data_IF_354056949538
#
_entry.id   IF_354056949538
#
_cell.length_a   1.000
_cell.length_b   1.000
_cell.length_c   1.000
_cell.angle_alpha   90.00
_cell.angle_beta   90.00
_cell.angle_gamma   90.00
#
_symmetry.space_group_name_H-M   'P 1'
#
loop_
_entity.id
_entity.type
_entity.pdbx_description
1 polymer ?
#
# COMPACT_ATOMS: atom_id res chain seq x y z
N UNK A 1 -11.26 17.38 -13.56
CA UNK A 1 -11.68 18.31 -14.30
C UNK A 1 -11.30 18.26 -15.50
N UNK A 2 -10.16 18.06 -15.80
CA UNK A 2 -8.91 17.87 -16.47
C UNK A 2 -9.80 17.10 -17.87
N UNK A 3 -10.05 15.64 -17.73
CA UNK A 3 -10.27 14.80 -17.86
C UNK A 3 -11.61 14.88 -18.74
N UNK A 4 -12.70 15.97 -18.33
CA UNK A 4 -13.81 16.52 -18.70
C UNK A 4 -13.56 17.36 -20.08
N UNK A 5 -12.29 18.50 -19.31
CA UNK A 5 -11.69 19.85 -20.53
C UNK A 5 -11.59 18.80 -21.96
N UNK A 6 -10.46 17.73 -21.74
CA UNK A 6 -10.04 17.07 -22.77
C UNK A 6 -10.85 16.54 -23.32
N UNK A 7 -12.04 15.72 -22.96
CA UNK A 7 -13.25 14.64 -23.39
C UNK A 7 -14.23 15.75 -24.15
N UNK A 8 -14.71 17.10 -23.46
CA UNK A 8 -14.92 17.82 -24.54
C UNK A 8 -14.06 18.64 -25.85
N UNK A 9 -13.20 18.32 -25.84
CA UNK A 9 -11.81 18.92 -27.14
C UNK A 9 -11.36 20.30 -26.61
N UNK A 10 -11.85 20.89 -25.34
CA UNK A 10 -11.58 22.15 -24.55
C UNK A 10 -9.33 21.85 -24.69
N UNK A 11 -8.77 21.42 -24.43
CA UNK A 11 -7.42 20.61 -24.14
C UNK A 11 -7.24 19.87 -25.80
N UNK A 12 -6.32 20.69 -26.21
CA UNK A 12 -6.12 19.67 -27.73
C UNK A 12 -4.88 18.84 -27.20
N UNK A 13 -3.91 18.73 -26.22
CA UNK A 13 -3.10 18.16 -25.79
C UNK A 13 -2.72 18.00 -24.59
N UNK A 14 -2.68 16.70 -23.94
CA UNK A 14 -2.64 16.35 -22.52
C UNK A 14 -1.22 15.24 -22.47
N UNK A 15 -0.55 15.84 -21.55
CA UNK A 15 0.75 15.16 -21.05
C UNK A 15 0.66 14.32 -19.79
N UNK A 16 0.38 13.16 -19.95
CA UNK A 16 -0.02 11.91 -18.77
C UNK A 16 1.09 10.91 -18.55
N UNK A 17 1.05 10.30 -17.67
CA UNK A 17 1.77 9.12 -17.10
C UNK A 17 1.05 8.04 -17.74
N UNK A 18 1.86 6.80 -17.69
CA UNK A 18 0.90 5.32 -17.74
C UNK A 18 -0.20 5.34 -17.33
N UNK A 19 -0.47 5.33 -15.81
CA UNK A 19 -1.83 5.27 -15.45
C UNK A 19 -2.87 6.00 -16.21
N UNK A 20 -3.03 6.86 -16.70
CA UNK A 20 -3.67 7.84 -17.76
C UNK A 20 -4.28 6.30 -18.54
N UNK A 21 -3.40 5.60 -19.32
CA UNK A 21 -3.52 4.72 -20.47
C UNK A 21 -4.83 3.36 -19.70
N UNK A 22 -4.37 3.24 -18.44
CA UNK A 22 -4.54 1.93 -17.53
C UNK A 22 -6.05 2.33 -16.74
N UNK A 23 -6.26 3.58 -16.32
CA UNK A 23 -7.50 3.95 -15.66
C UNK A 23 -8.50 4.69 -16.17
N UNK A 24 -8.60 5.81 -17.67
CA UNK A 24 -9.33 6.02 -18.54
C UNK A 24 -9.49 5.69 -19.33
N UNK A 25 -10.83 5.45 -19.94
CA UNK A 25 -11.55 5.59 -21.43
C UNK A 25 -11.39 6.64 -21.66
N UNK A 26 -9.96 7.03 -22.09
CA UNK A 26 -10.34 8.10 -23.27
C UNK A 26 -9.24 7.52 -24.39
N UNK A 27 -10.00 7.27 -25.69
CA UNK A 27 -9.24 7.23 -26.62
C UNK A 27 -8.89 8.72 -27.26
N UNK A 28 -7.59 8.98 -28.12
CA UNK A 28 -6.72 9.91 -28.70
C UNK A 28 -7.21 9.40 -30.08
N UNK A 29 -6.89 10.10 -30.86
CA UNK A 29 -6.54 10.48 -32.18
C UNK A 29 -5.03 9.58 -32.64
N UNK A 30 -3.97 10.18 -31.63
CA UNK A 30 -2.95 10.32 -31.50
C UNK A 30 -2.13 10.31 -29.97
N UNK A 31 -1.42 9.35 -29.90
CA UNK A 31 -0.16 8.95 -28.63
C UNK A 31 1.05 9.02 -29.32
N UNK A 32 1.47 9.89 -28.09
CA UNK A 32 2.81 10.29 -28.68
C UNK A 32 4.21 9.63 -27.42
N UNK A 33 4.84 8.87 -27.56
CA UNK A 33 5.62 8.42 -26.42
C UNK A 33 7.07 9.17 -26.66
N UNK A 34 7.36 10.04 -25.50
CA UNK A 34 8.39 10.28 -24.81
C UNK A 34 9.68 9.54 -24.09
N UNK A 35 9.19 8.64 -24.15
CA UNK A 35 10.22 7.53 -23.50
C UNK A 35 9.38 6.04 -23.40
N UNK A 36 9.94 4.95 -24.16
CA UNK A 36 9.67 3.59 -24.00
C UNK A 36 10.31 2.74 -22.91
N UNK A 37 10.74 3.64 -21.60
CA UNK A 37 11.25 2.83 -20.47
C UNK A 37 10.19 3.67 -19.37
N UNK A 38 10.15 2.80 -18.37
CA UNK A 38 9.66 3.44 -16.63
C UNK A 38 10.22 2.84 -15.82
N UNK A 39 10.35 3.67 -14.98
CA UNK A 39 10.46 3.22 -13.52
C UNK A 39 9.53 2.24 -12.92
N UNK A 40 10.47 1.04 -12.43
CA UNK A 40 9.90 -0.20 -11.49
C UNK A 40 10.43 0.24 -9.97
N UNK A 41 10.30 -1.30 -9.19
CA UNK A 41 10.66 -1.25 -8.21
C UNK A 41 12.51 -1.40 -8.11
N UNK A 42 12.73 -2.44 -9.08
CA UNK A 42 14.52 -2.33 -9.48
C UNK A 42 15.01 -0.61 -10.20
N UNK A 43 14.26 -0.11 -10.54
CA UNK A 43 14.94 1.50 -11.13
C UNK A 43 14.73 1.64 -12.54
N UNK A 44 14.93 1.99 -13.53
CA UNK A 44 14.50 1.82 -15.09
C UNK A 44 14.27 0.92 -15.63
N UNK A 45 13.22 0.28 -16.32
CA UNK A 45 13.15 -0.70 -17.48
C UNK A 45 12.90 -0.31 -18.67
N UNK A 46 12.55 -1.00 -19.37
CA UNK A 46 12.16 -1.19 -21.05
C UNK A 46 10.53 -1.70 -20.55
N UNK A 47 9.42 -0.71 -21.33
CA UNK A 47 8.27 -1.07 -21.33
C UNK A 47 7.93 -2.69 -22.03
N UNK A 48 6.97 -3.51 -21.38
CA UNK A 48 6.39 -4.72 -22.02
C UNK A 48 5.64 -4.44 -23.36
N UNK A 49 5.96 -5.99 -23.55
CA UNK A 49 5.16 -5.52 -25.37
C UNK A 49 3.86 -5.11 -24.78
N UNK A 50 2.82 -5.76 -23.68
CA UNK A 50 1.85 -5.69 -23.41
C UNK A 50 1.53 -3.91 -22.72
N UNK A 51 2.32 -3.66 -22.06
CA UNK A 51 2.34 -2.53 -21.81
C UNK A 51 2.19 -1.06 -22.66
N UNK A 52 3.47 -1.34 -23.89
CA UNK A 52 2.91 -0.26 -24.97
C UNK A 52 2.08 -0.63 -25.78
N UNK A 53 1.31 -1.96 -25.94
CA UNK A 53 0.12 -2.17 -26.72
C UNK A 53 -0.69 -1.33 -25.94
N UNK A 54 -1.15 -1.48 -24.58
CA UNK A 54 -2.50 -1.07 -23.75
C UNK A 54 -2.28 0.36 -23.97
N UNK A 55 -0.74 1.06 -24.38
CA UNK A 55 -0.61 2.31 -24.28
C UNK A 55 -1.17 3.07 -25.46
N UNK A 56 -1.00 2.74 -26.77
CA UNK A 56 -0.83 2.58 -28.12
C UNK A 56 -2.28 2.15 -28.60
N UNK A 57 -2.81 1.63 -28.12
CA UNK A 57 -3.96 1.23 -28.12
C UNK A 57 -4.84 2.51 -27.39
N UNK A 58 -4.58 3.34 -27.08
CA UNK A 58 -5.41 4.56 -26.44
C UNK A 58 -5.73 5.65 -27.85
N UNK A 59 -5.03 5.11 -29.04
CA UNK A 59 -4.39 6.11 -30.49
C UNK A 59 -5.60 5.59 -31.12
N UNK A 60 -6.42 6.11 -31.94
CA UNK A 60 -7.66 5.87 -33.12
C UNK A 60 -9.62 5.78 -31.78
N UNK A 61 -9.75 6.84 -32.39
CA UNK A 61 -11.51 6.67 -31.22
C UNK A 61 -12.24 5.84 -32.53
N UNK A 62 -12.90 4.77 -31.53
CA UNK A 62 -13.58 3.62 -32.70
C UNK A 62 -14.64 4.24 -33.03
N UNK A 63 -15.53 4.11 -34.09
CA UNK A 63 -16.32 4.42 -34.84
C UNK A 63 -15.94 6.15 -35.56
N UNK A 64 -15.02 6.74 -34.96
CA UNK A 64 -14.65 8.38 -35.47
C UNK A 64 -13.26 8.26 -36.36
N UNK A 65 -12.30 7.73 -36.17
CA UNK A 65 -10.93 7.52 -36.91
C UNK A 65 -10.51 5.99 -37.31
N UNK A 66 -10.52 6.37 -38.31
CA UNK A 66 -10.05 5.34 -39.62
C UNK A 66 -8.74 4.56 -38.96
N UNK A 67 -8.19 5.19 -39.02
CA UNK A 67 -6.45 5.43 -37.95
C UNK A 67 -6.16 5.60 -36.83
N UNK A 68 -5.74 4.80 -35.73
CA UNK A 68 -5.09 5.59 -34.83
C UNK A 68 -3.57 6.01 -35.23
N UNK A 69 -2.37 6.87 -34.32
CA UNK A 69 -1.47 7.33 -34.71
C UNK A 69 -0.38 7.15 -33.29
N UNK A 70 0.51 6.35 -33.05
CA UNK A 70 1.32 6.42 -32.27
C UNK A 70 2.88 6.62 -32.86
N UNK A 71 3.15 7.86 -32.34
CA UNK A 71 4.37 8.32 -32.75
C UNK A 71 5.83 7.81 -31.46
N UNK A 72 6.89 8.06 -31.81
CA UNK A 72 7.72 7.57 -30.60
C UNK A 72 8.78 8.70 -30.73
N UNK A 73 9.25 9.51 -29.53
CA UNK A 73 10.29 10.78 -30.13
C UNK A 73 11.13 10.39 -28.61
N UNK A 74 11.90 9.25 -28.53
CA UNK A 74 12.48 8.78 -27.78
C UNK A 74 13.95 9.72 -27.06
N UNK A 75 14.14 10.87 -27.51
CA UNK A 75 15.00 11.60 -27.40
C UNK A 75 14.08 13.34 -27.21
N UNK A 76 13.46 13.18 -27.22
CA UNK A 76 12.46 14.90 -26.59
C UNK A 76 12.94 15.64 -25.29
N UNK A 77 13.34 14.31 -24.00
CA UNK A 77 13.91 14.87 -22.91
C UNK A 77 14.89 14.45 -23.26
N UNK A 78 16.13 14.99 -22.93
CA UNK A 78 17.77 14.33 -23.55
C UNK A 78 18.26 13.97 -22.03
N UNK A 79 17.46 12.99 -21.04
CA UNK A 79 17.88 12.74 -19.94
C UNK A 79 18.69 11.75 -20.39
N UNK A 80 19.93 11.28 -19.45
CA UNK A 80 21.03 10.40 -19.87
C UNK A 80 20.75 9.17 -19.60
N UNK A 81 19.56 8.77 -20.34
CA UNK A 81 18.93 7.47 -20.27
C UNK A 81 19.60 6.65 -21.76
N UNK A 82 20.07 5.66 -21.50
CA UNK A 82 20.90 4.78 -22.59
C UNK A 82 19.75 4.59 -23.88
N UNK A 83 20.51 4.91 -25.01
CA UNK A 83 19.74 4.74 -26.15
C UNK A 83 19.02 3.20 -26.37
N UNK A 84 17.55 2.74 -26.85
CA UNK A 84 17.25 1.54 -26.78
C UNK A 84 17.65 1.29 -28.14
N UNK A 85 18.08 -0.13 -27.75
CA UNK A 85 18.72 -1.05 -29.03
C UNK A 85 17.50 -1.02 -30.12
N UNK A 86 18.02 -1.13 -31.72
CA UNK A 86 17.00 -1.57 -32.55
C UNK A 86 16.32 -2.54 -32.26
N UNK A 87 17.30 -3.93 -31.42
CA UNK A 87 16.13 -5.27 -30.95
C UNK A 87 15.09 -4.72 -29.86
N UNK A 88 15.60 -3.91 -28.94
CA UNK A 88 14.92 -3.96 -27.77
C UNK A 88 13.43 -3.27 -28.15
N UNK A 89 13.96 -2.18 -29.07
CA UNK A 89 12.85 -1.34 -29.99
C UNK A 89 11.49 -1.97 -30.65
N UNK A 90 12.44 -3.26 -31.53
CA UNK A 90 11.77 -4.53 -32.00
C UNK A 90 10.43 -5.28 -30.94
N UNK A 91 11.11 -5.67 -29.69
CA UNK A 91 10.51 -6.54 -28.59
C UNK A 91 9.81 -5.76 -28.29
N UNK A 92 9.94 -4.38 -28.11
CA UNK A 92 8.43 -3.63 -27.39
C UNK A 92 7.36 -3.52 -28.40
N UNK A 93 7.66 -2.79 -29.77
CA UNK A 93 6.63 -2.41 -30.64
C UNK A 93 5.73 -3.97 -31.37
N UNK A 94 6.78 -5.26 -31.62
CA UNK A 94 6.18 -6.15 -32.26
C UNK A 94 6.30 -7.24 -31.62
N UNK A 95 6.60 -7.10 -30.52
CA UNK A 95 6.67 -7.90 -29.19
C UNK A 95 4.87 -8.99 -29.09
N UNK A 96 5.28 -10.49 -29.08
CA UNK A 96 4.35 -11.16 -28.78
C UNK A 96 3.46 -10.71 -27.27
N UNK A 97 2.24 -11.25 -27.21
CA UNK A 97 1.45 -11.31 -25.67
C UNK A 97 2.47 -12.10 -24.71
N UNK A 98 2.61 -11.70 -23.74
CA UNK A 98 3.61 -12.00 -22.78
C UNK A 98 2.11 -12.71 -21.50
N UNK A 99 2.43 -14.39 -21.20
CA UNK A 99 1.26 -15.14 -20.93
C UNK A 99 1.48 -14.56 -19.37
N UNK A 100 0.09 -14.04 -18.61
CA UNK A 100 -0.33 -13.80 -17.89
C UNK A 100 0.47 -14.47 -16.46
N UNK A 101 1.23 -14.31 -14.80
CA UNK A 101 2.09 -15.64 -14.00
C UNK A 101 1.41 -14.77 -13.07
N UNK A 102 0.92 -16.02 -12.44
CA UNK A 102 0.49 -15.47 -11.26
C UNK A 102 1.51 -14.66 -9.94
N UNK A 103 1.30 -13.26 -9.49
CA UNK A 103 1.99 -13.21 -8.33
C UNK A 103 1.27 -13.21 -6.81
N UNK A 104 1.10 -14.94 -6.63
CA UNK A 104 -0.15 -15.04 -5.39
C UNK A 104 1.46 -14.88 -4.01
N UNK A 105 1.49 -14.22 -3.44
CA UNK A 105 2.52 -14.24 -2.53
C UNK A 105 1.43 -15.09 -0.91
N UNK A 106 2.36 -16.04 -0.64
CA UNK A 106 1.55 -17.00 0.69
C UNK A 106 2.14 -16.37 1.99
N UNK A 107 1.27 -15.73 2.41
CA UNK A 107 1.63 -14.84 4.33
C UNK A 107 0.46 -15.47 4.77
N UNK A 108 0.24 -15.38 6.43
CA UNK A 108 0.32 -15.38 7.06
C UNK A 108 -1.39 -15.16 6.65
N UNK A 109 -1.47 -14.50 6.44
CA UNK A 109 -3.14 -13.57 6.29
C UNK A 109 -3.73 -14.44 5.48
N UNK A 110 -2.90 -14.73 4.04
CA UNK A 110 -3.98 -15.59 3.33
C UNK A 110 -4.44 -16.84 3.66
N UNK A 111 -3.07 -17.39 4.84
CA UNK A 111 -3.48 -18.86 4.94
C UNK A 111 -4.70 -19.02 5.96
N UNK A 112 -4.64 -17.94 6.85
CA UNK A 112 -5.78 -17.89 7.97
C UNK A 112 -6.95 -18.08 7.37
N UNK A 113 -6.87 -16.74 6.47
CA UNK A 113 -8.28 -16.65 4.87
C UNK A 113 -8.95 -17.57 4.74
N UNK A 114 -8.00 -18.48 4.00
CA UNK A 114 -8.22 -19.85 3.61
C UNK A 114 -9.03 -20.91 4.72
N UNK A 115 -8.54 -20.94 5.59
CA UNK A 115 -8.91 -21.60 6.61
C UNK A 115 -10.11 -21.51 7.27
N UNK A 116 -10.34 -19.79 7.50
CA UNK A 116 -12.29 -19.21 7.27
C UNK A 116 -12.82 -19.97 6.39
N UNK A 117 -12.86 -19.97 5.35
CA UNK A 117 -13.29 -20.07 4.20
C UNK A 117 -13.80 -21.42 4.15
N UNK A 118 -12.87 -22.46 5.06
CA UNK A 118 -13.06 -24.25 4.67
C UNK A 118 -12.59 -23.96 2.80
N UNK A 119 -11.81 -23.36 2.57
CA UNK A 119 -11.41 -23.38 1.27
C UNK A 119 -9.99 -24.19 1.26
N UNK A 120 -9.88 -25.31 -0.21
CA UNK A 120 -8.53 -25.58 -0.24
C UNK A 120 -7.29 -24.83 -0.95
N UNK A 121 -6.73 -24.76 0.07
CA UNK A 121 -5.47 -23.65 -0.62
C UNK A 121 -4.58 -24.27 -2.17
N UNK A 122 -4.64 -26.01 -2.07
CA UNK A 122 -4.12 -26.29 -3.28
C UNK A 122 -4.79 -25.74 -4.30
N UNK A 123 -5.95 -26.02 -4.18
CA UNK A 123 -7.18 -25.51 -5.15
C UNK A 123 -6.74 -23.89 -6.09
N UNK A 124 -6.82 -23.37 -4.90
CA UNK A 124 -6.36 -22.18 -5.36
C UNK A 124 -4.68 -22.04 -6.12
N UNK A 125 -3.72 -22.33 -5.63
CA UNK A 125 -2.58 -22.44 -6.33
C UNK A 125 -2.96 -23.05 -7.52
N UNK A 126 -3.29 -24.26 -7.67
CA UNK A 126 -3.42 -24.80 -8.56
C UNK A 126 -4.57 -24.51 -9.83
N UNK A 127 -5.27 -23.43 -9.30
CA UNK A 127 -6.13 -22.98 -10.64
C UNK A 127 -4.95 -21.42 -11.05
N UNK A 128 -4.76 -21.12 -10.14
CA UNK A 128 -3.59 -19.48 -10.76
C UNK A 128 -2.52 -20.50 -11.59
N UNK A 129 -1.99 -19.45 -12.65
CA UNK A 129 -0.95 -19.34 -14.00
C UNK A 129 0.21 -19.58 -12.94
N UNK A 130 0.75 -20.42 -12.11
CA UNK A 130 2.01 -20.79 -11.19
C UNK A 130 2.60 -22.11 -12.10
N UNK A 131 3.93 -21.50 -12.30
CA UNK A 131 4.54 -22.72 -12.81
C UNK A 131 4.59 -24.38 -11.51
N UNK A 132 4.89 -25.50 -12.29
CA UNK A 132 5.13 -26.71 -11.31
C UNK A 132 5.79 -26.78 -10.75
N UNK A 133 7.24 -25.93 -10.39
CA UNK A 133 8.12 -25.91 -9.71
C UNK A 133 8.04 -25.09 -8.34
N UNK A 134 6.90 -23.73 -8.48
CA UNK A 134 6.24 -23.23 -7.65
C UNK A 134 5.28 -23.73 -6.67
N UNK A 135 4.57 -24.35 -6.94
CA UNK A 135 3.91 -25.49 -6.71
C UNK A 135 4.53 -25.92 -5.52
N UNK A 136 5.58 -26.77 -5.77
CA UNK A 136 5.99 -27.53 -4.12
C UNK A 136 6.57 -26.32 -3.34
N UNK A 137 6.75 -25.25 -3.74
CA UNK A 137 7.39 -24.27 -3.32
C UNK A 137 6.31 -23.64 -1.87
N UNK A 138 5.36 -23.55 -2.63
CA UNK A 138 3.80 -22.89 -1.87
C UNK A 138 3.47 -24.28 -1.19
N UNK A 139 3.62 -25.36 -1.19
CA UNK A 139 3.08 -26.76 -0.50
C UNK A 139 4.57 -26.69 1.06
N UNK A 140 5.62 -26.09 0.68
CA UNK A 140 6.42 -26.35 1.55
C UNK A 140 6.46 -24.69 2.66
N UNK A 141 5.82 -23.86 2.08
CA UNK A 141 5.71 -22.64 2.80
C UNK A 141 4.67 -22.75 3.79
N UNK A 142 3.28 -23.47 2.87
CA UNK A 142 1.96 -23.67 3.55
C UNK A 142 2.45 -24.29 4.80
N UNK A 143 3.04 -25.51 4.80
CA UNK A 143 3.47 -26.28 5.77
C UNK A 143 4.28 -25.26 7.09
N UNK A 144 5.38 -24.72 6.49
CA UNK A 144 5.81 -23.83 7.91
C UNK A 144 5.14 -22.55 8.45
N UNK A 145 4.46 -21.83 7.47
CA UNK A 145 2.99 -21.18 8.44
C UNK A 145 2.00 -22.07 8.81
N UNK A 146 1.28 -22.51 8.45
CA UNK A 146 0.58 -23.46 9.81
C UNK A 146 1.15 -24.15 11.05
N UNK A 147 2.56 -24.41 11.05
CA UNK A 147 3.27 -24.98 12.11
C UNK A 147 3.34 -23.49 12.88
N UNK A 148 3.95 -22.53 12.73
CA UNK A 148 4.11 -21.04 13.16
C UNK A 148 2.79 -20.64 13.65
N UNK A 149 1.84 -20.67 13.03
CA UNK A 149 0.51 -20.31 13.45
C UNK A 149 0.14 -21.34 14.30
N UNK A 150 0.24 -22.33 14.34
CA UNK A 150 -0.36 -23.87 15.62
C UNK A 150 0.66 -23.47 17.07
N UNK A 151 1.99 -23.08 17.01
CA UNK A 151 2.79 -22.75 17.62
C UNK A 151 2.45 -21.49 18.39
N UNK A 152 1.84 -20.34 18.08
CA UNK A 152 1.79 -19.11 18.45
C UNK A 152 0.32 -18.84 19.00
N UNK A 153 -0.54 -19.88 18.39
CA UNK A 153 -2.12 -19.79 18.85
C UNK A 153 -2.87 -19.37 18.27
N UNK A 154 -2.61 -18.95 16.96
CA UNK A 154 -3.50 -18.36 15.83
C UNK A 154 -4.36 -19.48 15.48
N UNK A 155 -3.90 -20.87 15.59
CA UNK A 155 -5.29 -22.13 14.89
C UNK A 155 -4.70 -23.11 16.05
N UNK A 156 -5.69 -24.23 16.42
CA UNK A 156 -5.82 -25.13 17.03
C UNK A 156 -4.68 -26.22 16.39
N UNK A 157 -4.58 -27.60 17.17
CA UNK A 157 -4.24 -28.94 16.86
C UNK A 157 -4.71 -29.32 15.34
N UNK A 158 -6.29 -29.45 15.59
CA UNK A 158 -7.16 -29.50 14.21
C UNK A 158 -7.07 -28.39 13.11
N UNK A 159 -6.19 -27.02 13.44
CA UNK A 159 -5.96 -26.73 12.61
C UNK A 159 -7.20 -25.76 11.99
N UNK A 160 -8.71 -25.46 13.11
CA UNK A 160 -9.20 -24.46 13.66
C UNK A 160 -8.92 -22.95 14.07
N UNK A 161 -9.31 -21.90 13.72
CA UNK A 161 -8.78 -21.19 13.90
C UNK A 161 -9.13 -20.67 15.71
N UNK A 162 -8.46 -20.04 16.13
CA UNK A 162 -8.57 -19.43 17.17
C UNK A 162 -9.38 -17.90 17.13
N UNK A 163 -9.54 -17.33 18.78
CA UNK A 163 -10.06 -15.48 18.68
C UNK A 163 -8.78 -14.92 18.21
N UNK A 164 -7.75 -15.48 18.71
CA UNK A 164 -6.43 -14.44 18.03
C UNK A 164 -5.74 -15.06 16.51
N UNK A 165 -6.54 -15.89 16.07
CA UNK A 165 -6.48 -16.00 14.47
C UNK A 165 -7.45 -15.57 14.36
N UNK A 166 -8.86 -15.05 14.34
CA UNK A 166 -9.98 -14.31 14.17
C UNK A 166 -9.65 -12.86 14.57
N UNK A 167 -8.88 -12.44 15.18
CA UNK A 167 -8.18 -11.38 15.45
C UNK A 167 -7.25 -10.88 14.39
N UNK A 168 -6.42 -11.26 14.00
CA UNK A 168 -5.15 -11.29 12.60
C UNK A 168 -5.95 -11.15 11.30
N UNK A 169 -6.62 -12.08 10.90
CA UNK A 169 -7.43 -11.75 9.93
C UNK A 169 -8.29 -10.29 9.64
N UNK A 170 -8.56 -9.40 10.46
CA UNK A 170 -9.17 -8.07 10.20
C UNK A 170 -8.08 -7.41 9.24
N UNK A 171 -6.90 -7.53 9.92
CA UNK A 171 -5.99 -6.59 9.35
C UNK A 171 -4.95 -7.01 8.11
N UNK A 172 -5.42 -6.42 7.24
CA UNK A 172 -4.82 -6.05 6.33
C UNK A 172 -3.88 -5.20 5.50
N UNK A 173 -3.83 -3.89 6.16
CA UNK A 173 -3.12 -2.81 5.83
C UNK A 173 -1.79 -2.97 6.72
N UNK A 174 -2.19 -3.38 8.01
CA UNK A 174 -0.36 -3.61 8.61
C UNK A 174 -0.45 -5.39 8.97
N UNK A 175 1.23 -6.23 9.39
CA UNK A 175 1.33 -6.95 9.35
C UNK A 175 0.43 -7.58 10.21
N UNK A 176 -0.31 -8.69 9.93
CA UNK A 176 -1.79 -8.97 10.65
C UNK A 176 -1.48 -9.60 11.79
N UNK A 177 -0.37 -11.15 11.55
CA UNK A 177 0.17 -11.55 13.13
C UNK A 177 0.44 -10.98 14.15
N UNK A 178 1.44 -10.20 13.94
CA UNK A 178 2.42 -9.19 14.65
C UNK A 178 1.49 -8.19 15.14
N UNK A 179 0.32 -7.79 14.70
CA UNK A 179 -0.38 -7.00 15.23
C UNK A 179 -1.21 -7.18 16.37
N UNK A 180 -1.87 -8.28 15.48
CA UNK A 180 -2.77 -9.13 16.45
C UNK A 180 -2.39 -9.68 17.94
N UNK A 181 -1.10 -10.15 17.93
CA UNK A 181 -0.36 -10.55 18.63
C UNK A 181 0.29 -9.28 19.72
N UNK A 182 0.63 -8.40 19.17
CA UNK A 182 0.70 -6.96 19.91
C UNK A 182 -0.58 -6.83 20.55
N UNK A 183 -1.57 -6.22 19.87
CA UNK A 183 -2.79 -5.87 20.55
C UNK A 183 -3.36 -6.81 21.27
N UNK A 184 -3.36 -8.40 21.30
CA UNK A 184 -4.04 -8.87 22.63
C UNK A 184 -2.65 -8.93 23.65
N UNK A 185 -1.37 -9.01 23.63
CA UNK A 185 0.23 -9.20 24.95
C UNK A 185 -0.13 -7.46 25.08
N UNK A 186 -0.86 -6.49 24.73
CA UNK A 186 -0.89 -4.87 24.95
C UNK A 186 -2.18 -4.64 25.68
N UNK A 187 -3.47 -5.04 25.39
CA UNK A 187 -4.87 -4.69 25.58
C UNK A 187 -5.24 -3.77 26.49
N UNK A 188 -4.72 -3.96 28.03
CA UNK A 188 -4.64 -3.16 29.30
C UNK A 188 -3.92 -1.62 28.94
N UNK A 189 -3.06 -1.57 28.07
CA UNK A 189 -2.23 -0.39 27.96
C UNK A 189 -3.04 0.65 26.54
N UNK A 190 -3.62 -0.27 25.36
CA UNK A 190 -4.45 -0.15 24.52
C UNK A 190 -5.86 0.39 25.25
N UNK A 191 -6.36 0.10 26.32
CA UNK A 191 -7.70 0.46 26.36
C UNK A 191 -7.30 1.55 27.28
N UNK A 192 -6.70 1.90 27.61
CA UNK A 192 -5.94 3.47 28.07
C UNK A 192 -5.48 4.68 27.41
N UNK A 193 -5.27 4.23 26.44
CA UNK A 193 -4.76 5.56 25.38
C UNK A 193 -6.09 5.88 24.69
N UNK A 194 -5.47 7.33 24.05
CA UNK A 194 -6.89 8.22 24.02
C UNK A 194 -6.97 7.96 22.24
N UNK A 195 -7.51 8.55 21.53
CA UNK A 195 -7.98 8.15 19.87
C UNK A 195 -6.75 9.07 19.38
N UNK A 196 -5.97 9.94 19.83
CA UNK A 196 -5.10 10.90 19.32
C UNK A 196 -4.14 9.77 19.41
N UNK A 197 -3.77 9.36 20.42
CA UNK A 197 -2.42 8.47 20.69
C UNK A 197 -2.34 6.88 19.76
N UNK A 198 -3.82 6.75 19.43
CA UNK A 198 -3.78 5.86 18.26
C UNK A 198 -3.58 6.11 16.85
N UNK A 199 -4.00 7.26 16.69
CA UNK A 199 -3.63 8.02 15.54
C UNK A 199 -2.20 7.77 15.14
N UNK A 200 -1.49 8.22 16.27
CA UNK A 200 0.04 8.22 16.64
C UNK A 200 0.51 7.02 15.94
N UNK A 201 0.09 5.97 17.11
CA UNK A 201 0.37 4.41 16.77
C UNK A 201 0.43 4.30 15.37
N UNK A 202 -1.06 4.72 14.83
CA UNK A 202 -0.99 4.07 13.43
C UNK A 202 -0.08 4.46 12.33
N UNK A 203 0.44 6.11 12.65
CA UNK A 203 0.97 6.40 11.70
C UNK A 203 2.19 5.78 11.36
N UNK A 204 3.03 5.17 12.38
CA UNK A 204 4.54 4.69 11.95
C UNK A 204 4.23 3.59 10.87
N UNK A 205 2.95 3.33 10.29
CA UNK A 205 2.71 2.00 9.28
C UNK A 205 2.43 3.11 7.81
N UNK A 206 2.05 4.12 7.90
CA UNK A 206 2.32 5.25 7.22
C UNK A 206 3.66 5.38 6.10
N UNK A 207 4.29 4.61 5.31
CA UNK A 207 5.32 5.22 4.78
C UNK A 207 5.36 6.44 4.03
N UNK A 208 6.41 7.19 3.59
CA UNK A 208 6.72 7.99 2.95
C UNK A 208 7.97 7.72 2.29
N UNK A 209 8.48 8.10 0.95
CA UNK A 209 9.50 8.57 0.72
C UNK A 209 10.41 9.85 1.39
N UNK A 210 11.49 9.54 1.99
CA UNK A 210 12.42 10.29 2.05
C UNK A 210 13.74 9.87 2.09
N UNK A 211 14.85 10.86 1.49
CA UNK A 211 15.69 10.40 1.39
C UNK A 211 16.24 10.44 3.34
N UNK A 212 17.97 8.96 3.32
CA UNK A 212 17.71 8.98 4.39
C UNK A 212 18.15 9.80 5.32
N UNK A 213 18.94 10.76 4.77
CA UNK A 213 19.41 11.63 5.72
C UNK A 213 18.24 12.42 6.44
N UNK A 214 17.02 12.47 5.63
CA UNK A 214 16.09 13.20 6.31
C UNK A 214 14.59 12.06 6.75
N UNK A 215 15.43 11.08 7.39
CA UNK A 215 14.41 10.54 8.44
C UNK A 215 14.58 10.29 9.31
N UNK A 216 13.98 9.86 10.32
CA UNK A 216 13.22 9.64 11.67
C UNK A 216 14.05 8.25 12.05
N UNK A 217 15.29 7.85 12.38
CA UNK A 217 15.87 6.71 13.36
C UNK A 217 15.62 6.55 14.28
N UNK A 218 15.37 7.87 15.21
CA UNK A 218 14.76 7.17 16.97
C UNK A 218 13.73 7.87 17.44
N UNK A 219 12.54 7.40 17.77
CA UNK A 219 11.48 7.79 18.27
C UNK A 219 11.58 7.93 19.75
N UNK A 220 12.49 8.45 20.01
CA UNK A 220 12.46 9.02 21.39
C UNK A 220 12.79 10.65 20.73
N UNK A 221 13.46 10.76 19.92
CA UNK A 221 13.98 12.33 19.26
C UNK A 221 12.44 13.00 18.87
N UNK A 222 11.48 12.83 19.19
CA UNK A 222 10.36 13.43 18.05
C UNK A 222 9.39 13.55 19.48
N UNK A 223 8.29 14.44 19.51
CA UNK A 223 7.59 15.42 20.25
C UNK A 223 6.44 14.82 20.26
N UNK A 224 6.09 13.50 20.77
CA UNK A 224 5.14 13.00 21.38
C UNK A 224 4.66 12.54 22.22
N UNK A 225 3.49 12.48 23.10
CA UNK A 225 3.33 11.58 24.53
C UNK A 225 4.30 10.49 24.93
N UNK A 226 4.16 10.41 26.05
CA UNK A 226 5.25 9.32 26.71
C UNK A 226 4.44 7.73 26.39
N UNK A 227 3.59 7.52 26.53
CA UNK A 227 2.69 6.74 26.15
C UNK A 227 3.05 5.98 24.96
N UNK A 228 2.92 6.83 23.34
CA UNK A 228 3.09 6.67 22.58
C UNK A 228 4.28 6.07 22.08
N UNK A 229 5.48 6.48 22.81
CA UNK A 229 6.86 6.12 23.07
C UNK A 229 6.88 4.87 23.58
N UNK A 230 6.01 4.72 24.20
CA UNK A 230 5.89 3.00 25.16
C UNK A 230 5.41 2.19 24.04
N UNK A 231 4.62 2.48 22.94
CA UNK A 231 3.79 1.43 22.48
C UNK A 231 4.73 1.40 21.21
N UNK A 232 5.36 2.59 20.25
CA UNK A 232 6.56 2.29 19.51
C UNK A 232 7.59 1.52 20.08
N UNK A 233 8.05 1.55 21.13
CA UNK A 233 9.25 0.00 21.35
C UNK A 233 8.58 -1.11 22.00
N UNK A 234 7.23 -1.16 21.75
CA UNK A 234 6.43 -2.64 22.46
C UNK A 234 6.36 -3.09 21.16
N UNK A 235 5.67 -2.32 19.79
CA UNK A 235 4.92 -2.68 18.48
C UNK A 235 6.45 -3.38 18.11
N UNK A 236 7.55 -2.45 17.71
CA UNK A 236 8.59 -2.95 17.17
C UNK A 236 9.39 -4.04 17.58
N UNK A 237 9.50 -4.24 18.97
CA UNK A 237 9.91 -5.59 19.13
C UNK A 237 8.78 -6.90 19.00
N UNK A 238 7.64 -6.50 18.59
CA UNK A 238 6.98 -7.73 18.44
C UNK A 238 7.23 -7.63 16.49
N UNK A 239 7.20 -7.02 15.94
CA UNK A 239 7.44 -6.65 14.48
C UNK A 239 9.02 -7.18 14.44
N UNK A 240 9.66 -6.71 14.94
CA UNK A 240 11.16 -7.75 15.25
C UNK A 240 10.89 -9.46 15.18
N UNK A 241 10.00 -9.47 16.30
CA UNK A 241 10.00 -11.05 16.71
C UNK A 241 9.73 -11.80 15.28
N UNK A 242 8.65 -10.77 14.61
CA UNK A 242 7.76 -11.91 13.46
C UNK A 242 8.62 -12.01 12.11
N UNK A 243 9.29 -10.37 12.25
CA UNK A 243 10.28 -10.48 11.15
C UNK A 243 11.96 -11.05 11.36
N UNK A 244 12.02 -11.90 12.13
CA UNK A 244 12.89 -13.31 12.73
C UNK A 244 12.59 -14.62 11.93
N UNK A 245 11.80 -14.77 12.57
CA UNK A 245 10.38 -15.83 12.17
C UNK A 245 10.44 -16.03 10.10
N UNK A 246 10.17 -15.22 9.83
CA UNK A 246 9.89 -15.12 8.34
C UNK A 246 11.04 -14.76 7.30
N UNK A 247 12.35 -14.07 7.89
CA UNK A 247 13.51 -13.81 7.63
C UNK A 247 14.28 -15.45 7.33
N UNK A 248 14.48 -16.19 8.72
CA UNK A 248 14.94 -17.22 8.60
C UNK A 248 14.55 -18.69 7.43
N UNK A 249 13.29 -18.57 7.37
CA UNK A 249 13.07 -18.97 6.25
C UNK A 249 12.97 -18.56 4.75
N UNK A 250 13.34 -17.30 4.59
CA UNK A 250 14.47 -16.57 3.25
C UNK A 250 12.80 -16.06 2.75
N UNK A 251 11.70 -15.62 3.50
CA UNK A 251 10.69 -14.65 3.21
C UNK A 251 11.30 -12.72 3.20
N UNK A 252 10.59 -12.26 2.22
CA UNK A 252 10.78 -10.62 2.10
C UNK A 252 9.68 -10.10 3.69
N UNK A 253 11.49 -9.31 4.19
CA UNK A 253 10.32 -8.86 5.68
C UNK A 253 10.35 -7.18 5.34
N UNK A 254 9.90 -6.61 4.47
CA UNK A 254 9.50 -5.45 4.54
C UNK A 254 8.45 -4.99 5.03
N UNK A 255 7.61 -5.88 4.84
CA UNK A 255 6.08 -5.65 5.71
C UNK A 255 6.16 -5.34 7.17
N UNK A 256 7.08 -5.78 7.68
CA UNK A 256 7.44 -5.39 9.36
C UNK A 256 8.52 -4.09 9.53
N UNK A 257 8.65 -3.23 8.32
CA UNK A 257 9.31 -2.48 8.51
C UNK A 257 8.24 -1.14 8.77
N UNK A 258 8.60 -0.24 9.91
CA UNK A 258 7.89 0.69 10.44
C UNK A 258 8.75 2.02 10.18
N UNK A 259 7.94 3.40 9.55
CA UNK A 259 8.92 4.54 9.94
C UNK A 259 7.86 5.69 10.86
N UNK A 260 8.98 6.41 11.45
CA UNK A 260 8.27 7.25 12.27
C UNK A 260 8.31 8.76 11.77
N UNK A 261 8.67 8.78 10.46
CA UNK A 261 9.04 10.10 10.16
C UNK A 261 7.44 11.16 9.73
N UNK A 262 6.46 10.54 10.05
CA UNK A 262 5.36 11.00 9.95
C UNK A 262 4.45 11.51 11.32
N UNK A 263 5.08 10.91 11.96
CA UNK A 263 4.12 10.65 13.66
C UNK A 263 4.41 11.66 14.68
N UNK A 264 5.27 12.41 14.38
CA UNK A 264 5.02 13.77 15.64
C UNK A 264 4.34 14.96 14.39
N UNK A 265 4.19 15.10 13.19
CA UNK A 265 3.67 15.64 12.62
C UNK A 265 2.07 15.32 12.37
N UNK A 266 1.76 14.25 12.30
CA UNK A 266 0.63 13.56 12.78
C UNK A 266 -0.37 13.62 14.11
N UNK A 267 0.36 13.50 15.04
CA UNK A 267 0.13 14.00 16.49
C UNK A 267 -0.10 15.40 16.65
N UNK A 268 0.78 16.21 15.85
CA UNK A 268 0.48 17.96 16.13
C UNK A 268 -1.09 17.91 15.31
N UNK A 269 -0.86 17.00 14.33
CA UNK A 269 -2.70 17.54 13.05
C UNK A 269 -3.81 17.06 14.17
N UNK A 270 -3.90 16.01 15.24
CA UNK A 270 -5.01 15.77 15.94
C UNK A 270 -5.71 17.00 17.04
N UNK A 271 -4.58 18.25 16.82
CA UNK A 271 -4.84 19.39 17.65
C UNK A 271 -5.48 20.44 16.66
N UNK A 272 -5.22 19.81 15.16
CA UNK A 272 -5.53 21.23 14.66
C UNK A 272 -7.12 21.40 14.72
N UNK A 273 -7.74 22.46 15.49
CA UNK A 273 -9.03 23.15 15.64
C UNK A 273 -9.72 24.14 14.55
N UNK A 274 -8.71 25.23 13.41
CA UNK A 274 -8.98 25.85 12.62
C UNK A 274 -7.85 25.69 11.21
N UNK A 275 -8.48 26.83 10.40
CA UNK A 275 -7.90 26.40 8.82
C UNK A 275 -5.96 27.55 9.29
N UNK A 276 -6.23 27.82 10.44
CA UNK A 276 -4.37 28.64 10.48
C UNK A 276 -3.19 27.69 10.85
N UNK A 277 -4.60 27.13 11.88
CA UNK A 277 -3.31 25.74 12.57
C UNK A 277 -3.08 24.40 11.67
N UNK A 278 -3.60 24.30 10.54
CA UNK A 278 -3.53 23.66 9.84
C UNK A 278 -2.65 24.21 8.43
N UNK A 279 -2.88 25.44 8.28
CA UNK A 279 -2.14 26.22 7.42
C UNK A 279 -0.68 25.69 8.18
N UNK A 280 -0.41 25.76 9.38
CA UNK A 280 1.05 25.67 10.16
C UNK A 280 1.74 24.55 10.11
N UNK A 281 0.95 23.25 10.12
CA UNK A 281 0.98 21.80 9.84
C UNK A 281 1.62 22.06 8.54
N UNK A 282 0.61 22.46 7.63
CA UNK A 282 1.26 22.68 6.02
C UNK A 282 2.52 23.25 5.47
N UNK A 283 3.02 24.36 6.11
CA UNK A 283 4.50 24.74 6.42
C UNK A 283 5.60 23.58 6.88
N UNK A 284 4.93 23.20 7.67
CA UNK A 284 6.35 22.05 8.28
C UNK A 284 6.23 21.16 7.78
N UNK A 285 5.21 20.37 6.91
CA UNK A 285 5.19 19.39 6.31
C UNK A 285 6.38 19.88 4.49
N UNK A 286 5.93 21.09 4.28
CA UNK A 286 7.18 22.02 3.03
C UNK A 286 8.57 21.75 3.84
N UNK A 287 8.66 22.48 4.93
CA UNK A 287 10.21 22.52 5.52
C UNK A 287 10.99 21.24 5.81
N UNK A 288 10.08 19.95 5.65
CA UNK A 288 10.69 18.60 6.06
C UNK A 288 10.63 17.79 4.35
N UNK A 289 10.20 18.74 3.43
CA UNK A 289 10.24 17.94 2.21
C UNK A 289 9.02 16.97 1.92
N UNK A 290 8.19 17.14 2.83
CA UNK A 290 6.80 16.15 2.74
C UNK A 290 5.99 17.03 1.64
N UNK A 291 5.12 15.81 0.37
CA UNK A 291 4.58 16.37 -0.09
C UNK A 291 3.17 16.42 0.73
N UNK A 292 1.69 17.46 0.07
CA UNK A 292 0.58 17.16 0.87
C UNK A 292 0.18 16.06 0.75
N UNK A 293 0.30 15.66 -0.74
CA UNK A 293 -0.46 14.08 -1.01
C UNK A 293 -0.10 12.99 -0.25
N UNK A 294 1.43 12.93 0.35
CA UNK A 294 2.00 12.04 1.01
C UNK A 294 1.00 12.22 2.13
N UNK A 295 1.15 12.97 2.84
CA UNK A 295 0.35 13.39 3.79
C UNK A 295 -1.34 12.78 4.15
N UNK A 296 -1.52 13.46 3.06
CA UNK A 296 -3.05 12.82 2.34
C UNK A 296 -3.22 11.26 2.29
N UNK A 297 -2.54 10.73 2.02
CA UNK A 297 -2.31 9.02 1.86
C UNK A 297 -2.29 8.29 3.11
N UNK A 298 -0.95 8.92 3.93
CA UNK A 298 -1.09 8.85 5.46
C UNK A 298 -2.31 9.06 6.50
N UNK A 299 -2.86 9.75 6.43
CA UNK A 299 -4.07 9.54 7.15
C UNK A 299 -5.23 9.26 6.56
N UNK A 300 -5.49 8.71 5.74
CA UNK A 300 -6.19 7.73 4.49
C UNK A 300 -5.93 6.50 4.93
N UNK A 301 -4.71 5.85 5.19
CA UNK A 301 -4.50 4.74 5.44
C UNK A 301 -4.76 4.39 7.03
N UNK A 302 -3.98 5.68 8.02
CA UNK A 302 -4.53 5.66 9.23
C UNK A 302 -5.95 5.10 9.25
N UNK A 303 -6.84 6.20 8.74
CA UNK A 303 -8.67 5.87 8.91
C UNK A 303 -8.67 4.12 8.38
N UNK A 304 -7.96 3.84 7.37
CA UNK A 304 -8.39 2.45 6.94
C UNK A 304 -8.22 1.52 8.10
N UNK A 305 -6.85 1.42 8.90
CA UNK A 305 -6.65 0.72 10.15
C UNK A 305 -7.36 1.06 11.06
N UNK A 306 -7.73 2.19 11.21
CA UNK A 306 -8.78 2.21 12.10
C UNK A 306 -10.19 1.83 12.06
N UNK A 307 -10.67 1.20 10.82
CA UNK A 307 -11.53 1.06 10.75
C UNK A 307 -11.66 -0.44 10.79
N UNK A 308 -10.08 -1.08 10.39
CA UNK A 308 -10.23 -2.56 10.95
C UNK A 308 -10.13 -2.99 12.25
N UNK A 309 -8.92 -1.97 13.32
CA UNK A 309 -9.20 -2.18 14.72
C UNK A 309 -10.73 -2.25 15.27
N UNK A 310 -11.54 -1.01 14.64
CA UNK A 310 -13.46 -1.08 14.79
C UNK A 310 -13.66 -2.58 14.73
N UNK A 311 -13.43 -3.28 14.02
CA UNK A 311 -14.52 -4.45 13.39
C UNK A 311 -13.54 -5.68 14.61
N UNK A 312 -11.83 -5.40 14.71
CA UNK A 312 -11.77 -5.98 16.26
C UNK A 312 -12.51 -5.93 17.15
N UNK A 313 -12.62 -4.33 17.98
CA UNK A 313 -13.58 -4.33 18.95
C UNK A 313 -14.86 -4.33 19.24
N UNK A 314 -15.25 -4.39 17.73
CA UNK A 314 -16.50 -5.23 17.63
C UNK A 314 -16.69 -6.61 18.09
N UNK A 315 -16.00 -7.33 17.37
CA UNK A 315 -15.66 -8.76 17.68
C UNK A 315 -14.87 -9.17 19.30
N UNK A 316 -14.51 -8.10 19.70
CA UNK A 316 -14.25 -9.13 21.39
C UNK A 316 -15.14 -7.74 21.93
N UNK A 317 -16.04 -7.48 21.69
CA UNK A 317 -17.24 -6.34 22.79
C UNK A 317 -16.58 -5.33 23.70
N UNK A 318 -15.21 -4.60 22.77
CA UNK A 318 -14.65 -3.63 23.51
C UNK A 318 -15.42 -2.20 22.96
N UNK A 319 -16.61 -1.87 23.31
CA UNK A 319 -17.13 -0.91 22.92
C UNK A 319 -16.91 0.69 23.52
N UNK A 320 -15.51 0.59 24.17
CA UNK A 320 -15.00 1.67 24.47
C UNK A 320 -13.71 2.25 23.39
N UNK A 321 -13.43 1.04 22.68
CA UNK A 321 -12.49 1.10 21.55
C UNK A 321 -13.09 1.16 20.24
N UNK A 322 -14.74 0.81 20.20
CA UNK A 322 -15.47 1.69 19.20
C UNK A 322 -15.24 3.13 19.10
N UNK A 323 -15.32 3.39 19.91
CA UNK A 323 -15.88 4.65 20.58
C UNK A 323 -14.69 5.44 20.16
N UNK A 324 -13.55 4.62 20.18
CA UNK A 324 -12.73 5.97 20.15
C UNK A 324 -11.81 5.71 18.68
N UNK A 325 -12.08 4.79 18.02
CA UNK A 325 -12.02 4.24 16.55
C UNK A 325 -13.25 5.28 15.78
N UNK A 326 -14.13 5.43 16.14
CA UNK A 326 -14.76 6.37 15.72
C UNK A 326 -14.66 8.03 15.63
N UNK A 327 -13.88 8.06 16.88
CA UNK A 327 -12.96 9.72 17.09
C UNK A 327 -12.60 9.98 16.22
N UNK A 328 -11.78 9.01 15.01
CA UNK A 328 -10.42 9.24 14.44
C UNK A 328 -10.43 9.84 13.26
N UNK A 329 -11.67 9.46 12.44
CA UNK A 329 -12.31 10.03 11.38
C UNK A 329 -12.26 11.88 11.49
N UNK A 330 -13.02 12.35 12.51
CA UNK A 330 -13.65 13.41 13.54
C UNK A 330 -12.20 14.17 13.62
N UNK A 331 -11.24 13.40 13.98
CA UNK A 331 -9.91 14.42 14.52
C UNK A 331 -8.47 14.16 13.12
N UNK A 332 -8.88 13.56 12.37
CA UNK A 332 -8.27 13.50 11.09
C UNK A 332 -8.55 14.18 9.88
N UNK A 333 -9.74 13.54 9.16
CA UNK A 333 -10.35 14.25 8.00
C UNK A 333 -10.94 15.50 8.69
N UNK A 334 -10.08 16.65 8.33
CA UNK A 334 -10.43 17.91 8.19
C UNK A 334 -9.91 19.05 7.52
N UNK A 335 -9.85 20.08 7.25
CA UNK A 335 -9.72 21.20 6.02
C UNK A 335 -9.95 20.66 5.00
N UNK A 336 -8.66 20.46 4.26
CA UNK A 336 -8.57 19.72 2.88
C UNK A 336 -8.85 18.23 2.90
N UNK A 337 -8.76 17.94 3.67
CA UNK A 337 -8.32 16.41 3.66
C UNK A 337 -9.62 15.67 4.18
N UNK A 338 -10.20 14.73 2.77
CA UNK A 338 -11.53 14.46 2.95
C UNK A 338 -11.34 12.80 2.19
N UNK A 339 -12.33 11.85 2.70
CA UNK A 339 -12.02 10.58 2.01
C UNK A 339 -13.05 10.20 0.82
N UNK A 340 -13.28 11.54 0.58
CA UNK A 340 -14.05 11.73 -0.96
C UNK A 340 -13.38 11.73 -1.58
N UNK A 341 -13.36 10.71 -2.70
CA UNK A 341 -12.87 10.42 -4.47
C UNK A 341 -13.19 12.11 -5.18
N UNK A 342 -11.97 12.58 -5.45
CA UNK A 342 -12.17 13.60 -6.22
C UNK A 342 -12.47 13.64 -7.46
N UNK A 343 -12.75 11.85 -7.49
CA UNK A 343 -13.48 11.71 -9.37
C UNK A 343 -14.56 11.33 -8.95
N UNK A 344 -15.46 12.21 -9.20
CA UNK A 344 -17.26 12.12 -9.24
C UNK A 344 -17.77 12.08 -10.60
#
# INVERSE_FOLDING_TARGET
MIEILFAKKMIPLLFATETFAVGINMPVKTAVFTSLQKYSDNGFRSLTPDEYTQQSGRAGRRGIDKLGKAYHLPQLFNDNKGYLSAIDYGRIVNGGYVSPVSKIDLDFNFILKCLVDDKNMNEYIEKSYIDLDYIVFCDNQTKFYLTILEKEGFIDENKKITEKGQIAIQFQEIPSVAFADFFIKQKDMLNLISSKEYITLFSIFASIRLPDEDRVHNYESINISDNCKNLFKKITGTLNFWSAIESDFGHNCNKYQIQYDMAEIIYKWTFVENTLMAYEVFKELDYWGIFIGDFVKAILKINTIADEVKKVAILTENLGLVEKMNEISQLTLKSVITNHSLYL
#
